data_IF_111639238479
#
_entry.id   IF_111639238479
#
_cell.length_a   1.000
_cell.length_b   1.000
_cell.length_c   1.000
_cell.angle_alpha   90.00
_cell.angle_beta   90.00
_cell.angle_gamma   90.00
#
_symmetry.space_group_name_H-M   'P 1'
#
loop_
_entity.id
_entity.type
_entity.pdbx_description
1 polymer ?
2 non-polymer ?
3 water ?
#
# COMPACT_ATOMS: atom_id res chain seq x y z
N UNK A 8 1.70 13.27 23.00
CA UNK A 8 1.77 14.53 22.17
C UNK A 8 1.50 14.25 20.67
N UNK A 9 0.35 14.71 20.15
CA UNK A 9 -0.03 14.49 18.73
C UNK A 9 1.08 14.85 17.74
N UNK A 10 1.06 14.21 16.57
CA UNK A 10 2.00 14.55 15.48
C UNK A 10 1.58 15.85 14.84
N UNK A 11 2.56 16.66 14.43
CA UNK A 11 2.28 17.91 13.74
C UNK A 11 2.30 17.76 12.20
N UNK A 12 2.38 16.53 11.69
CA UNK A 12 2.50 16.31 10.24
C UNK A 12 1.13 16.41 9.56
N UNK A 13 1.07 17.13 8.43
CA UNK A 13 -0.09 17.15 7.57
C UNK A 13 -0.41 15.76 7.05
N UNK A 14 -1.65 15.32 7.28
CA UNK A 14 -2.13 14.06 6.78
C UNK A 14 -3.59 14.17 6.41
N UNK A 15 -4.06 13.29 5.54
CA UNK A 15 -5.47 13.20 5.17
C UNK A 15 -5.77 11.82 4.61
N UNK A 16 -6.96 11.32 4.89
CA UNK A 16 -7.46 10.10 4.31
C UNK A 16 -8.95 10.24 4.07
N UNK A 17 -9.35 10.50 2.83
CA UNK A 17 -10.76 10.70 2.54
C UNK A 17 -11.29 9.56 1.64
N UNK A 18 -12.62 9.40 1.63
CA UNK A 18 -13.30 8.19 1.12
C UNK A 18 -14.47 8.56 0.19
N UNK A 19 -14.77 7.73 -0.79
CA UNK A 19 -15.89 8.02 -1.71
C UNK A 19 -17.19 8.08 -0.94
N UNK A 20 -18.09 8.99 -1.30
CA UNK A 20 -19.40 9.07 -0.68
C UNK A 20 -20.24 8.02 -1.32
N UNK A 21 -20.70 7.04 -0.56
CA UNK A 21 -21.37 5.89 -1.19
C UNK A 21 -22.78 6.14 -1.72
N UNK A 22 -23.43 7.20 -1.30
CA UNK A 22 -24.76 7.47 -1.81
C UNK A 22 -24.71 8.40 -3.02
N UNK A 23 -23.55 9.01 -3.28
CA UNK A 23 -23.32 9.75 -4.52
C UNK A 23 -23.00 8.82 -5.70
N UNK A 24 -23.92 7.90 -5.98
CA UNK A 24 -23.90 7.12 -7.22
C UNK A 24 -23.68 7.98 -8.45
N UNK A 25 -22.84 7.51 -9.35
CA UNK A 25 -22.64 8.19 -10.64
C UNK A 25 -21.70 9.37 -10.55
N UNK A 26 -21.04 9.50 -9.39
CA UNK A 26 -20.05 10.52 -9.12
C UNK A 26 -18.97 9.95 -8.21
N UNK A 27 -17.82 10.60 -8.21
CA UNK A 27 -16.81 10.40 -7.19
C UNK A 27 -16.67 11.62 -6.27
N UNK A 28 -17.34 11.55 -5.12
CA UNK A 28 -17.33 12.61 -4.14
C UNK A 28 -16.48 12.20 -2.94
N UNK A 29 -15.39 12.93 -2.73
CA UNK A 29 -14.55 12.68 -1.59
C UNK A 29 -15.14 13.28 -0.31
N UNK A 30 -15.21 12.50 0.78
CA UNK A 30 -15.61 12.99 2.09
C UNK A 30 -14.51 12.89 3.11
N UNK A 31 -14.40 13.90 3.98
CA UNK A 31 -13.61 13.80 5.24
C UNK A 31 -14.49 13.59 6.48
N UNK A 32 -15.79 13.82 6.32
CA UNK A 32 -16.76 13.61 7.39
C UNK A 32 -17.45 12.34 7.12
N UNK A 33 -16.86 11.27 7.61
CA UNK A 33 -17.42 9.96 7.54
C UNK A 33 -16.61 9.15 8.46
N UNK A 34 -17.19 8.06 8.93
CA UNK A 34 -16.52 7.18 9.83
C UNK A 34 -15.20 6.82 9.17
N UNK A 35 -14.10 7.01 9.91
CA UNK A 35 -12.77 6.57 9.50
C UNK A 35 -12.20 7.33 8.28
N UNK A 36 -12.53 8.62 8.21
CA UNK A 36 -11.92 9.57 7.27
C UNK A 36 -11.42 10.75 8.10
N UNK A 37 -10.41 11.46 7.62
CA UNK A 37 -9.76 12.50 8.45
C UNK A 37 -9.02 13.55 7.64
N UNK A 38 -9.06 14.76 8.19
CA UNK A 38 -8.15 15.85 7.80
C UNK A 38 -7.40 16.25 9.06
N UNK A 39 -6.09 16.45 8.96
CA UNK A 39 -5.28 16.78 10.18
C UNK A 39 -4.16 17.77 9.88
N UNK A 40 -3.83 18.60 10.86
CA UNK A 40 -2.71 19.52 10.77
C UNK A 40 -2.69 20.36 9.48
N UNK A 41 -3.85 20.90 9.12
CA UNK A 41 -3.94 21.95 8.15
C UNK A 41 -4.42 21.57 6.76
N UNK A 42 -4.50 20.27 6.49
CA UNK A 42 -4.93 19.80 5.18
C UNK A 42 -6.45 20.06 5.09
N UNK A 43 -6.89 20.72 4.00
CA UNK A 43 -8.33 20.96 3.73
C UNK A 43 -8.90 20.12 2.54
N UNK A 44 -10.19 19.86 2.57
CA UNK A 44 -10.91 19.28 1.42
C UNK A 44 -11.83 20.35 0.87
N UNK A 45 -11.48 20.88 -0.30
CA UNK A 45 -12.20 21.99 -0.89
C UNK A 45 -12.48 21.73 -2.38
N UNK A 46 -13.76 21.74 -2.77
CA UNK A 46 -14.15 21.56 -4.18
C UNK A 46 -13.66 20.21 -4.69
N UNK A 47 -13.81 19.18 -3.86
CA UNK A 47 -13.42 17.81 -4.19
C UNK A 47 -11.92 17.60 -4.35
N UNK A 48 -11.14 18.51 -3.79
CA UNK A 48 -9.71 18.45 -3.92
C UNK A 48 -9.11 18.62 -2.59
N UNK A 49 -7.98 17.96 -2.35
CA UNK A 49 -7.18 18.13 -1.11
C UNK A 49 -6.17 19.26 -1.32
N UNK A 50 -5.95 20.03 -0.24
CA UNK A 50 -5.20 21.27 -0.30
C UNK A 50 -4.07 21.25 0.73
N UNK A 51 -2.86 21.48 0.27
CA UNK A 51 -1.64 21.22 1.02
C UNK A 51 -1.22 22.46 1.80
N UNK A 52 -1.07 22.36 3.13
CA UNK A 52 -0.87 23.57 3.91
C UNK A 52 0.59 23.95 4.12
N UNK A 53 1.52 23.08 3.72
CA UNK A 53 2.96 23.42 3.85
C UNK A 53 3.85 22.57 2.92
N UNK A 54 4.99 23.12 2.52
CA UNK A 54 5.83 22.49 1.50
C UNK A 54 6.58 21.27 2.04
N UNK A 55 6.88 20.34 1.16
CA UNK A 55 7.67 19.19 1.56
C UNK A 55 7.39 17.98 0.72
N UNK A 56 7.93 16.85 1.15
CA UNK A 56 7.69 15.58 0.50
C UNK A 56 6.42 14.97 1.09
N UNK A 57 5.55 14.49 0.22
CA UNK A 57 4.37 13.73 0.63
C UNK A 57 4.27 12.40 -0.13
N UNK A 58 3.90 11.37 0.61
CA UNK A 58 3.39 10.18 0.00
C UNK A 58 1.94 10.53 -0.39
N UNK A 59 1.57 10.29 -1.65
CA UNK A 59 0.18 10.39 -2.09
C UNK A 59 -0.26 8.98 -2.42
N UNK A 60 -1.48 8.60 -2.06
CA UNK A 60 -2.00 7.25 -2.42
C UNK A 60 -3.47 7.26 -2.71
N UNK A 61 -3.93 6.35 -3.56
CA UNK A 61 -5.34 6.22 -3.78
C UNK A 61 -5.73 4.87 -4.33
N UNK A 62 -6.92 4.38 -3.97
CA UNK A 62 -7.50 3.21 -4.60
C UNK A 62 -8.93 3.51 -5.07
N UNK A 63 -9.25 3.02 -6.27
CA UNK A 63 -10.59 2.97 -6.76
C UNK A 63 -10.84 1.53 -7.22
N UNK A 64 -12.09 1.15 -7.16
CA UNK A 64 -12.45 -0.20 -7.47
C UNK A 64 -13.61 -0.13 -8.41
N UNK A 65 -13.48 -0.80 -9.55
CA UNK A 65 -14.52 -0.80 -10.58
C UNK A 65 -15.10 -2.16 -10.60
N UNK A 66 -16.37 -2.24 -10.99
CA UNK A 66 -17.11 -3.50 -11.06
C UNK A 66 -18.10 -3.42 -12.21
N UNK A 67 -18.18 -4.51 -12.97
CA UNK A 67 -19.25 -4.69 -13.96
C UNK A 67 -19.77 -6.13 -14.05
N UNK A 68 -20.94 -6.27 -14.65
CA UNK A 68 -21.54 -7.59 -14.88
C UNK A 68 -21.39 -7.92 -16.36
N UNK A 69 -20.51 -8.86 -16.68
CA UNK A 69 -20.22 -9.21 -18.10
C UNK A 69 -19.71 -8.06 -18.96
N UNK A 70 -19.36 -8.36 -20.21
CA UNK A 70 -18.63 -7.42 -21.06
C UNK A 70 -19.46 -6.89 -22.23
N UNK A 71 -19.56 -5.56 -22.35
CA UNK A 71 -20.48 -4.96 -23.33
C UNK A 71 -19.90 -4.84 -24.74
N UNK A 72 -20.78 -4.49 -25.70
CA UNK A 72 -20.43 -4.23 -27.12
C UNK A 72 -19.24 -3.24 -27.32
N UNK A 73 -19.31 -2.04 -26.72
CA UNK A 73 -18.22 -1.04 -26.82
C UNK A 73 -17.10 -1.30 -25.83
N UNK A 74 -15.85 -1.17 -26.31
CA UNK A 74 -14.62 -1.41 -25.50
C UNK A 74 -14.50 -0.48 -24.32
N UNK A 75 -14.16 -1.05 -23.17
CA UNK A 75 -14.15 -0.34 -21.91
C UNK A 75 -12.72 -0.05 -21.49
N UNK A 76 -12.44 1.23 -21.29
CA UNK A 76 -11.18 1.70 -20.76
C UNK A 76 -11.45 2.40 -19.44
N UNK A 77 -10.87 1.87 -18.35
CA UNK A 77 -10.96 2.46 -17.01
C UNK A 77 -9.65 3.23 -16.66
N UNK A 78 -9.74 4.51 -16.31
CA UNK A 78 -8.57 5.30 -15.86
C UNK A 78 -8.73 5.87 -14.43
N UNK A 79 -7.58 6.14 -13.82
CA UNK A 79 -7.51 6.78 -12.56
C UNK A 79 -6.31 7.69 -12.57
N UNK A 80 -6.52 8.95 -12.25
CA UNK A 80 -5.48 9.97 -12.37
C UNK A 80 -5.44 10.86 -11.13
N UNK A 81 -4.24 11.01 -10.55
CA UNK A 81 -4.00 12.00 -9.54
C UNK A 81 -3.19 13.18 -10.13
N UNK A 82 -3.70 14.38 -9.93
CA UNK A 82 -3.13 15.62 -10.53
C UNK A 82 -2.86 16.65 -9.50
N UNK A 83 -2.06 17.64 -9.90
CA UNK A 83 -1.60 18.69 -9.01
C UNK A 83 -1.80 20.03 -9.71
N UNK A 84 -2.44 20.96 -9.01
CA UNK A 84 -2.62 22.36 -9.40
C UNK A 84 -1.82 23.24 -8.46
N UNK A 85 -0.64 23.69 -8.89
CA UNK A 85 0.17 24.60 -8.07
C UNK A 85 -0.36 26.05 -8.18
N UNK A 86 -0.17 26.82 -7.15
CA UNK A 86 -0.56 28.22 -7.09
C UNK A 86 0.14 28.99 -8.22
N UNK A 87 1.39 28.62 -8.50
CA UNK A 87 2.20 29.32 -9.53
C UNK A 87 1.99 28.79 -10.97
N UNK A 88 1.11 27.81 -11.13
CA UNK A 88 0.81 27.26 -12.43
C UNK A 88 -0.48 26.55 -12.28
N UNK A 89 -1.57 27.28 -12.45
CA UNK A 89 -2.88 26.82 -12.00
C UNK A 89 -3.64 26.07 -13.06
N UNK A 90 -3.06 24.94 -13.46
CA UNK A 90 -3.69 23.97 -14.34
C UNK A 90 -3.18 22.54 -13.98
N UNK A 91 -4.03 21.53 -14.21
CA UNK A 91 -3.77 20.14 -13.74
C UNK A 91 -2.53 19.56 -14.38
N UNK A 92 -1.47 19.35 -13.61
CA UNK A 92 -0.41 18.44 -14.05
C UNK A 92 -0.59 17.05 -13.44
N UNK A 93 -0.73 16.05 -14.30
CA UNK A 93 -0.85 14.65 -13.90
C UNK A 93 0.39 14.17 -13.17
N UNK A 94 0.23 13.69 -11.92
CA UNK A 94 1.31 13.11 -11.10
C UNK A 94 1.39 11.57 -11.21
N UNK A 95 0.24 10.91 -11.31
CA UNK A 95 0.18 9.46 -11.30
C UNK A 95 -1.00 9.04 -12.14
N UNK A 96 -0.88 8.02 -12.97
CA UNK A 96 -2.09 7.46 -13.57
C UNK A 96 -1.95 6.04 -14.08
N UNK A 97 -3.10 5.40 -14.31
CA UNK A 97 -3.12 4.03 -14.78
C UNK A 97 -4.38 3.77 -15.59
N UNK A 98 -4.20 3.05 -16.71
CA UNK A 98 -5.30 2.54 -17.53
C UNK A 98 -5.43 1.03 -17.35
N UNK A 99 -6.66 0.52 -17.36
CA UNK A 99 -6.93 -0.92 -17.28
C UNK A 99 -8.09 -1.21 -18.24
N UNK A 100 -8.07 -2.41 -18.84
CA UNK A 100 -9.14 -2.93 -19.70
C UNK A 100 -9.66 -4.16 -19.04
N UNK A 101 -10.78 -4.07 -18.34
CA UNK A 101 -11.23 -5.23 -17.61
C UNK A 101 -11.63 -6.39 -18.53
N UNK A 102 -11.97 -6.10 -19.79
CA UNK A 102 -12.62 -7.07 -20.66
C UNK A 102 -11.73 -7.42 -21.89
N UNK A 103 -11.41 -8.72 -22.05
CA UNK A 103 -10.73 -9.21 -23.27
C UNK A 103 -11.65 -9.19 -24.54
N UNK A 104 -12.82 -9.84 -24.49
CA UNK A 104 -13.83 -9.77 -25.58
C UNK A 104 -15.21 -9.36 -25.06
N UNK A 105 -16.15 -9.09 -25.98
CA UNK A 105 -17.59 -9.00 -25.63
C UNK A 105 -18.06 -10.36 -25.06
N UNK A 106 -18.84 -10.34 -23.97
CA UNK A 106 -19.27 -11.60 -23.34
C UNK A 106 -19.92 -12.48 -24.43
N UNK A 107 -19.25 -13.61 -24.77
CA UNK A 107 -19.71 -14.57 -25.79
C UNK A 107 -21.06 -15.23 -25.42
N UNK A 112 -22.50 -14.19 -17.94
CA UNK A 112 -22.06 -12.79 -17.77
C UNK A 112 -21.56 -12.52 -16.33
N UNK A 113 -20.46 -13.17 -15.95
CA UNK A 113 -19.97 -13.15 -14.56
C UNK A 113 -19.43 -11.76 -14.17
N UNK A 114 -19.54 -11.39 -12.88
CA UNK A 114 -18.96 -10.12 -12.47
C UNK A 114 -17.45 -10.07 -12.71
N UNK A 115 -16.94 -8.88 -13.03
CA UNK A 115 -15.51 -8.64 -12.98
C UNK A 115 -15.24 -7.51 -12.02
N UNK A 116 -14.13 -7.62 -11.29
CA UNK A 116 -13.67 -6.53 -10.42
C UNK A 116 -12.32 -6.10 -10.91
N UNK A 117 -12.16 -4.80 -11.19
CA UNK A 117 -10.87 -4.20 -11.56
C UNK A 117 -10.54 -3.03 -10.63
N UNK A 118 -9.60 -3.25 -9.70
CA UNK A 118 -9.06 -2.15 -8.91
C UNK A 118 -7.95 -1.40 -9.65
N UNK A 119 -7.80 -0.09 -9.35
CA UNK A 119 -6.63 0.70 -9.74
C UNK A 119 -6.05 1.43 -8.49
N UNK A 120 -4.75 1.28 -8.29
CA UNK A 120 -4.06 1.81 -7.18
C UNK A 120 -2.95 2.70 -7.70
N UNK A 121 -2.79 3.84 -7.03
CA UNK A 121 -1.81 4.84 -7.37
C UNK A 121 -1.17 5.28 -6.06
N UNK A 122 0.15 5.19 -5.99
CA UNK A 122 0.93 5.77 -4.91
C UNK A 122 2.32 6.25 -5.35
N UNK A 123 2.80 7.32 -4.73
CA UNK A 123 4.14 7.84 -4.99
C UNK A 123 4.51 8.90 -3.98
N UNK A 124 5.78 9.31 -4.00
CA UNK A 124 6.28 10.37 -3.13
C UNK A 124 6.71 11.57 -4.00
N UNK A 125 6.14 12.74 -3.72
CA UNK A 125 6.34 13.93 -4.56
C UNK A 125 6.60 15.13 -3.71
N UNK A 126 7.47 16.04 -4.16
CA UNK A 126 7.58 17.40 -3.52
C UNK A 126 6.30 18.22 -3.78
N UNK A 127 5.76 18.85 -2.74
CA UNK A 127 4.56 19.70 -2.91
C UNK A 127 4.81 21.07 -2.24
N UNK A 128 4.04 22.09 -2.66
CA UNK A 128 4.14 23.49 -2.18
C UNK A 128 2.87 23.86 -1.47
N UNK A 129 2.93 24.88 -0.58
CA UNK A 129 1.69 25.38 0.09
C UNK A 129 0.68 25.82 -0.94
N UNK A 130 -0.58 25.45 -0.74
CA UNK A 130 -1.66 25.92 -1.59
C UNK A 130 -1.91 24.99 -2.77
N UNK A 131 -1.05 23.97 -2.91
CA UNK A 131 -1.26 22.90 -3.89
C UNK A 131 -2.64 22.28 -3.76
N UNK A 132 -3.27 22.01 -4.89
CA UNK A 132 -4.57 21.37 -4.90
C UNK A 132 -4.44 20.01 -5.60
N UNK A 133 -4.76 18.94 -4.89
CA UNK A 133 -4.59 17.60 -5.46
C UNK A 133 -5.96 17.07 -5.76
N UNK A 134 -6.12 16.52 -6.96
CA UNK A 134 -7.40 15.90 -7.35
C UNK A 134 -7.08 14.48 -7.72
N UNK A 135 -8.10 13.62 -7.58
CA UNK A 135 -8.00 12.18 -7.80
C UNK A 135 -9.25 11.79 -8.55
N UNK A 136 -9.10 11.51 -9.84
CA UNK A 136 -10.23 11.44 -10.78
C UNK A 136 -10.28 10.13 -11.62
N UNK A 137 -11.49 9.66 -11.86
CA UNK A 137 -11.72 8.52 -12.77
C UNK A 137 -12.51 8.99 -13.98
N UNK A 138 -12.47 8.19 -15.07
CA UNK A 138 -13.28 8.43 -16.25
C UNK A 138 -14.64 7.75 -16.28
N UNK A 139 -14.85 6.70 -15.47
CA UNK A 139 -16.10 5.95 -15.51
C UNK A 139 -16.69 5.72 -14.15
N UNK A 140 -17.35 6.75 -13.58
CA UNK A 140 -18.02 6.61 -12.28
C UNK A 140 -19.25 5.69 -12.29
N UNK A 141 -19.79 5.43 -13.47
CA UNK A 141 -20.83 4.42 -13.58
C UNK A 141 -20.35 2.99 -13.26
N UNK A 142 -19.04 2.73 -13.19
CA UNK A 142 -18.49 1.38 -12.81
C UNK A 142 -17.89 1.30 -11.40
N UNK A 143 -17.81 2.42 -10.70
CA UNK A 143 -17.37 2.40 -9.29
C UNK A 143 -18.17 1.43 -8.47
N UNK A 144 -17.50 0.76 -7.54
CA UNK A 144 -18.16 -0.10 -6.61
C UNK A 144 -18.12 0.52 -5.20
N UNK A 145 -19.31 0.89 -4.68
CA UNK A 145 -19.49 1.34 -3.27
C UNK A 145 -20.17 0.31 -2.33
N UNK A 146 -20.14 -0.98 -2.70
CA UNK A 146 -20.72 -2.13 -1.91
C UNK A 146 -20.53 -2.04 -0.38
N UNK A 147 -19.27 -2.17 0.06
CA UNK A 147 -18.89 -1.89 1.45
C UNK A 147 -17.93 -0.70 1.45
N UNK A 148 -17.67 -0.17 2.64
CA UNK A 148 -16.64 0.83 2.79
C UNK A 148 -15.21 0.28 2.63
N UNK A 149 -14.27 1.20 2.48
CA UNK A 149 -12.86 0.87 2.45
C UNK A 149 -12.29 0.65 1.07
N UNK A 150 -13.12 0.77 0.05
CA UNK A 150 -12.75 0.37 -1.30
C UNK A 150 -12.20 1.49 -2.12
N UNK A 151 -12.59 2.70 -1.81
CA UNK A 151 -12.30 3.83 -2.64
C UNK A 151 -11.88 4.96 -1.72
N UNK A 152 -10.62 5.41 -1.86
CA UNK A 152 -10.05 6.37 -0.92
C UNK A 152 -8.84 7.08 -1.52
N UNK A 153 -8.42 8.13 -0.83
CA UNK A 153 -7.46 9.10 -1.38
C UNK A 153 -6.82 9.75 -0.18
N UNK A 154 -5.49 9.80 -0.14
CA UNK A 154 -4.81 10.43 0.94
C UNK A 154 -3.39 10.86 0.73
N UNK A 155 -2.91 11.69 1.66
CA UNK A 155 -1.55 12.18 1.66
C UNK A 155 -1.01 12.16 3.10
N UNK A 156 0.31 11.99 3.21
CA UNK A 156 1.06 11.95 4.45
C UNK A 156 2.32 12.74 4.21
N UNK A 157 2.50 13.85 4.93
CA UNK A 157 3.80 14.58 4.88
C UNK A 157 4.89 13.66 5.40
N UNK A 158 6.04 13.64 4.73
CA UNK A 158 7.15 12.76 5.20
C UNK A 158 7.93 13.37 6.37
N UNK B 8 17.57 7.12 22.97
CA UNK B 8 16.52 6.55 23.89
C UNK B 8 15.39 5.88 23.11
N UNK B 9 15.05 4.59 23.44
CA UNK B 9 13.99 3.82 22.72
C UNK B 9 12.66 4.58 22.56
N UNK B 10 12.07 4.52 21.37
CA UNK B 10 10.82 5.22 21.11
C UNK B 10 9.72 4.56 21.90
N UNK B 11 8.83 5.36 22.47
CA UNK B 11 7.67 4.83 23.21
C UNK B 11 6.39 4.70 22.36
N UNK B 12 6.48 4.95 21.06
CA UNK B 12 5.31 4.82 20.16
C UNK B 12 4.73 3.38 20.13
N UNK B 13 3.41 3.23 20.32
CA UNK B 13 2.81 1.90 20.00
C UNK B 13 3.12 1.41 18.54
N UNK B 14 3.62 0.20 18.44
CA UNK B 14 4.02 -0.35 17.16
C UNK B 14 3.74 -1.85 17.15
N UNK B 15 3.65 -2.40 15.96
CA UNK B 15 3.43 -3.82 15.75
C UNK B 15 3.75 -4.14 14.28
N UNK B 16 4.40 -5.28 14.10
CA UNK B 16 4.51 -5.89 12.80
C UNK B 16 4.41 -7.38 12.97
N UNK B 17 3.27 -7.95 12.61
CA UNK B 17 3.04 -9.38 12.78
C UNK B 17 2.97 -10.11 11.45
N UNK B 18 3.30 -11.39 11.51
CA UNK B 18 3.57 -12.17 10.32
C UNK B 18 2.72 -13.45 10.24
N UNK B 19 2.31 -13.81 9.04
CA UNK B 19 1.42 -14.90 8.85
C UNK B 19 2.16 -16.21 9.08
N UNK B 20 1.40 -17.21 9.52
CA UNK B 20 1.90 -18.56 9.83
C UNK B 20 1.76 -19.50 8.63
N UNK B 21 2.87 -19.97 8.05
CA UNK B 21 2.81 -20.79 6.84
C UNK B 21 2.19 -22.19 7.00
N UNK B 22 2.03 -22.66 8.24
CA UNK B 22 1.48 -24.00 8.46
C UNK B 22 0.12 -24.01 9.11
N UNK B 23 -0.48 -22.86 9.34
CA UNK B 23 -1.89 -22.81 9.76
C UNK B 23 -2.82 -23.01 8.54
N UNK B 24 -3.50 -24.17 8.52
CA UNK B 24 -4.31 -24.62 7.39
C UNK B 24 -5.66 -23.90 7.31
N UNK B 25 -5.98 -23.36 6.13
CA UNK B 25 -7.26 -22.70 5.92
C UNK B 25 -7.46 -21.54 6.87
N UNK B 26 -6.36 -20.85 7.19
CA UNK B 26 -6.36 -19.77 8.18
C UNK B 26 -5.34 -18.64 7.77
N UNK B 27 -5.67 -17.39 8.03
CA UNK B 27 -4.61 -16.35 8.04
C UNK B 27 -4.24 -16.04 9.49
N UNK B 28 -3.19 -16.65 9.98
CA UNK B 28 -2.89 -16.57 11.40
C UNK B 28 -1.71 -15.70 11.64
N UNK B 29 -1.91 -14.63 12.41
CA UNK B 29 -0.85 -13.64 12.73
C UNK B 29 -0.04 -14.08 13.93
N UNK B 30 1.27 -13.95 13.78
CA UNK B 30 2.26 -14.33 14.80
C UNK B 30 3.18 -13.13 15.11
N UNK B 31 3.56 -12.99 16.39
CA UNK B 31 4.63 -12.07 16.79
C UNK B 31 5.87 -12.77 17.37
N UNK B 32 5.79 -14.05 17.68
CA UNK B 32 6.97 -14.73 18.17
C UNK B 32 7.75 -15.36 17.04
N UNK B 33 8.34 -14.48 16.21
CA UNK B 33 9.19 -14.83 15.07
C UNK B 33 10.21 -13.70 14.85
N UNK B 34 11.24 -13.99 14.08
CA UNK B 34 12.28 -13.00 13.81
C UNK B 34 11.74 -11.87 12.93
N UNK B 35 12.12 -10.64 13.28
CA UNK B 35 11.68 -9.42 12.62
C UNK B 35 10.15 -9.26 12.66
N UNK B 36 9.55 -9.76 13.72
CA UNK B 36 8.16 -9.53 14.01
C UNK B 36 8.20 -8.92 15.38
N UNK B 37 7.10 -8.30 15.81
CA UNK B 37 7.20 -7.30 16.85
C UNK B 37 5.86 -6.80 17.40
N UNK B 38 5.71 -6.84 18.73
CA UNK B 38 4.72 -6.01 19.49
C UNK B 38 5.51 -5.16 20.44
N UNK B 39 5.33 -3.86 20.40
CA UNK B 39 6.00 -3.00 21.36
C UNK B 39 5.10 -1.85 21.84
N UNK B 40 5.47 -1.30 23.01
CA UNK B 40 4.84 -0.13 23.64
C UNK B 40 3.35 -0.18 23.82
N UNK B 41 2.82 -1.39 24.10
CA UNK B 41 1.42 -1.57 24.57
C UNK B 41 0.47 -2.43 23.70
N UNK B 42 0.83 -2.55 22.41
CA UNK B 42 0.02 -3.24 21.43
C UNK B 42 -0.02 -4.72 21.80
N UNK B 43 -1.20 -5.31 21.70
CA UNK B 43 -1.36 -6.72 22.00
C UNK B 43 -1.87 -7.47 20.79
N UNK B 44 -1.66 -8.79 20.81
CA UNK B 44 -2.19 -9.66 19.82
C UNK B 44 -3.12 -10.67 20.47
N UNK B 45 -4.43 -10.43 20.34
CA UNK B 45 -5.44 -11.19 21.00
C UNK B 45 -6.55 -11.59 19.98
N UNK B 46 -6.82 -12.89 19.88
CA UNK B 46 -7.80 -13.49 18.91
C UNK B 46 -7.51 -13.07 17.51
N UNK B 47 -6.23 -13.03 17.19
CA UNK B 47 -5.75 -12.73 15.84
C UNK B 47 -5.97 -11.27 15.48
N UNK B 48 -6.23 -10.44 16.49
CA UNK B 48 -6.44 -9.02 16.26
C UNK B 48 -5.37 -8.25 16.98
N UNK B 49 -4.96 -7.13 16.41
CA UNK B 49 -4.11 -6.19 17.08
C UNK B 49 -4.97 -5.25 17.87
N UNK B 50 -4.56 -5.01 19.14
CA UNK B 50 -5.30 -4.17 20.09
C UNK B 50 -4.51 -2.88 20.40
N UNK B 51 -5.14 -1.72 20.17
CA UNK B 51 -4.48 -0.40 20.34
C UNK B 51 -4.47 0.03 21.84
N UNK B 52 -3.32 0.53 22.35
CA UNK B 52 -3.21 0.89 23.77
C UNK B 52 -3.60 2.31 24.11
N UNK B 53 -3.65 3.19 23.12
CA UNK B 53 -4.06 4.57 23.38
C UNK B 53 -4.55 5.30 22.12
N UNK B 54 -5.34 6.38 22.35
CA UNK B 54 -5.84 7.28 21.29
C UNK B 54 -4.70 7.85 20.48
N UNK B 55 -4.95 8.07 19.20
CA UNK B 55 -3.95 8.68 18.35
C UNK B 55 -4.19 8.46 16.87
N UNK B 56 -3.37 9.13 16.09
CA UNK B 56 -3.25 8.89 14.69
C UNK B 56 -2.26 7.72 14.46
N UNK B 57 -2.71 6.69 13.75
CA UNK B 57 -1.86 5.53 13.43
C UNK B 57 -1.66 5.37 11.92
N UNK B 58 -0.49 4.93 11.52
CA UNK B 58 -0.35 4.32 10.23
C UNK B 58 -0.86 2.88 10.40
N UNK B 59 -1.56 2.35 9.40
CA UNK B 59 -2.00 0.94 9.43
C UNK B 59 -1.68 0.37 8.09
N UNK B 60 -1.23 -0.87 8.05
CA UNK B 60 -0.79 -1.51 6.80
C UNK B 60 -0.88 -3.03 6.85
N UNK B 61 -1.08 -3.64 5.69
CA UNK B 61 -1.00 -5.10 5.54
C UNK B 61 -0.70 -5.52 4.09
N UNK B 62 0.13 -6.53 3.92
CA UNK B 62 0.35 -7.12 2.62
C UNK B 62 -0.10 -8.57 2.67
N UNK B 63 -0.61 -9.07 1.53
CA UNK B 63 -0.83 -10.52 1.35
C UNK B 63 -0.51 -10.85 -0.07
N UNK B 64 0.03 -12.04 -0.29
CA UNK B 64 0.47 -12.44 -1.61
C UNK B 64 -0.28 -13.73 -1.99
N UNK B 65 -1.01 -13.68 -3.09
CA UNK B 65 -1.76 -14.83 -3.59
C UNK B 65 -1.04 -15.43 -4.77
N UNK B 66 -1.19 -16.74 -4.96
CA UNK B 66 -0.54 -17.42 -6.09
C UNK B 66 -1.36 -18.62 -6.50
N UNK B 67 -1.70 -18.69 -7.78
CA UNK B 67 -2.42 -19.84 -8.34
C UNK B 67 -1.65 -20.43 -9.51
N UNK B 68 -1.87 -21.72 -9.76
CA UNK B 68 -1.21 -22.39 -10.86
C UNK B 68 -2.20 -22.46 -12.00
N UNK B 69 -2.36 -21.34 -12.72
CA UNK B 69 -3.28 -21.26 -13.85
C UNK B 69 -4.67 -20.68 -13.56
N UNK B 70 -5.56 -20.82 -14.52
CA UNK B 70 -6.89 -20.22 -14.49
C UNK B 70 -8.00 -21.17 -15.00
N UNK B 71 -9.01 -21.46 -14.15
CA UNK B 71 -10.28 -22.07 -14.64
C UNK B 71 -11.41 -21.05 -14.93
N UNK B 74 -14.42 -18.16 -12.70
CA UNK B 74 -13.44 -17.12 -12.37
C UNK B 74 -13.31 -17.00 -10.86
N UNK B 75 -12.06 -16.82 -10.40
CA UNK B 75 -11.70 -16.72 -8.99
C UNK B 75 -11.78 -15.24 -8.55
N UNK B 76 -12.30 -14.99 -7.34
CA UNK B 76 -12.18 -13.70 -6.69
C UNK B 76 -11.32 -13.78 -5.43
N UNK B 77 -10.47 -12.78 -5.27
CA UNK B 77 -9.58 -12.69 -4.12
C UNK B 77 -9.96 -11.43 -3.36
N UNK B 78 -10.04 -11.51 -2.04
CA UNK B 78 -10.34 -10.32 -1.29
C UNK B 78 -9.33 -10.14 -0.13
N UNK B 79 -9.19 -8.89 0.32
CA UNK B 79 -8.32 -8.60 1.44
C UNK B 79 -8.80 -7.33 2.13
N UNK B 80 -9.04 -7.43 3.44
CA UNK B 80 -9.75 -6.39 4.20
C UNK B 80 -9.11 -6.14 5.57
N UNK B 81 -8.84 -4.87 5.88
CA UNK B 81 -8.51 -4.46 7.24
C UNK B 81 -9.75 -3.81 7.84
N UNK B 82 -10.07 -4.20 9.07
CA UNK B 82 -11.29 -3.77 9.76
C UNK B 82 -10.95 -3.18 11.12
N UNK B 83 -11.86 -2.34 11.59
CA UNK B 83 -11.83 -1.80 12.94
C UNK B 83 -13.08 -2.22 13.73
N UNK B 84 -12.89 -2.58 14.99
CA UNK B 84 -13.94 -2.65 15.99
C UNK B 84 -13.65 -1.63 17.11
N UNK B 85 -14.39 -0.55 17.15
CA UNK B 85 -14.25 0.41 18.26
C UNK B 85 -14.89 -0.17 19.55
N UNK B 86 -14.26 -0.03 20.71
CA UNK B 86 -14.91 -0.49 21.95
C UNK B 86 -16.24 0.21 22.11
N UNK B 87 -16.23 1.52 21.94
CA UNK B 87 -17.41 2.32 22.23
C UNK B 87 -18.65 2.01 21.37
N UNK B 88 -18.45 1.55 20.13
CA UNK B 88 -19.56 1.27 19.21
C UNK B 88 -19.86 -0.20 19.12
N UNK B 89 -18.91 -1.04 19.55
CA UNK B 89 -18.99 -2.50 19.33
C UNK B 89 -19.49 -2.87 17.95
N UNK B 90 -18.98 -2.23 16.90
CA UNK B 90 -19.32 -2.57 15.51
C UNK B 90 -18.05 -2.87 14.74
N UNK B 91 -18.16 -3.70 13.70
CA UNK B 91 -17.02 -4.08 12.85
C UNK B 91 -17.13 -3.52 11.45
N UNK B 92 -16.19 -2.66 11.11
CA UNK B 92 -16.29 -1.80 9.96
C UNK B 92 -14.95 -1.85 9.19
N UNK B 93 -15.02 -2.00 7.86
CA UNK B 93 -13.85 -1.96 7.01
C UNK B 93 -13.20 -0.57 6.95
N UNK B 94 -11.87 -0.54 7.07
CA UNK B 94 -11.07 0.65 6.79
C UNK B 94 -10.45 0.61 5.38
N UNK B 95 -10.01 -0.57 4.96
CA UNK B 95 -9.30 -0.73 3.66
C UNK B 95 -9.68 -2.08 3.09
N UNK B 96 -10.01 -2.13 1.82
CA UNK B 96 -10.47 -3.37 1.24
C UNK B 96 -10.25 -3.40 -0.29
N UNK B 97 -9.72 -4.53 -0.74
CA UNK B 97 -9.42 -4.76 -2.13
C UNK B 97 -10.15 -6.03 -2.58
N UNK B 98 -10.70 -5.98 -3.79
CA UNK B 98 -11.33 -7.15 -4.42
C UNK B 98 -10.75 -7.21 -5.83
N UNK B 99 -10.41 -8.41 -6.27
CA UNK B 99 -9.58 -8.62 -7.44
C UNK B 99 -9.85 -10.00 -8.11
N UNK B 100 -10.19 -9.98 -9.43
CA UNK B 100 -10.21 -11.20 -10.29
C UNK B 100 -8.82 -11.44 -10.91
N UNK B 101 -8.10 -12.46 -10.46
CA UNK B 101 -6.77 -12.59 -11.02
C UNK B 101 -6.77 -12.96 -12.48
N UNK B 102 -7.81 -13.66 -12.93
CA UNK B 102 -7.83 -14.28 -14.28
C UNK B 102 -8.60 -13.46 -15.32
N UNK B 111 -0.64 -25.00 -21.46
CA UNK B 111 -0.03 -25.39 -20.18
C UNK B 111 -0.16 -24.26 -19.15
N UNK B 112 -0.46 -24.60 -17.90
CA UNK B 112 -0.76 -23.61 -16.85
C UNK B 112 0.50 -22.91 -16.33
N UNK B 113 0.64 -21.63 -16.66
CA UNK B 113 1.73 -20.81 -16.12
C UNK B 113 1.22 -20.06 -14.85
N UNK B 114 2.08 -19.95 -13.81
CA UNK B 114 1.61 -19.48 -12.50
C UNK B 114 1.50 -17.95 -12.32
N UNK B 115 0.43 -17.50 -11.66
CA UNK B 115 0.17 -16.08 -11.45
C UNK B 115 0.35 -15.71 -10.00
N UNK B 116 0.77 -14.46 -9.78
CA UNK B 116 0.94 -13.90 -8.45
C UNK B 116 0.20 -12.60 -8.32
N UNK B 117 -0.39 -12.38 -7.17
CA UNK B 117 -1.11 -11.14 -6.92
C UNK B 117 -0.82 -10.69 -5.50
N UNK B 118 0.08 -9.72 -5.34
CA UNK B 118 0.24 -9.06 -4.07
C UNK B 118 -0.80 -7.97 -3.90
N UNK B 119 -1.41 -7.89 -2.72
CA UNK B 119 -2.29 -6.77 -2.41
C UNK B 119 -1.74 -6.09 -1.19
N UNK B 120 -1.41 -4.79 -1.30
CA UNK B 120 -0.87 -4.00 -0.17
C UNK B 120 -1.85 -2.90 0.21
N UNK B 121 -2.39 -2.99 1.42
CA UNK B 121 -3.37 -2.02 1.94
C UNK B 121 -2.74 -1.13 3.02
N UNK B 122 -2.85 0.18 2.84
CA UNK B 122 -2.38 1.09 3.84
C UNK B 122 -3.10 2.42 3.90
N UNK B 123 -3.10 2.99 5.11
CA UNK B 123 -3.47 4.40 5.27
C UNK B 123 -3.24 4.88 6.69
N UNK B 124 -3.56 6.14 6.91
CA UNK B 124 -3.52 6.71 8.23
C UNK B 124 -4.95 6.89 8.81
N UNK B 125 -5.10 6.53 10.08
CA UNK B 125 -6.39 6.57 10.78
C UNK B 125 -6.31 7.07 12.24
N UNK B 126 -7.38 7.73 12.68
CA UNK B 126 -7.61 8.06 14.08
C UNK B 126 -8.15 6.82 14.77
N UNK B 127 -7.44 6.36 15.79
CA UNK B 127 -7.86 5.18 16.53
C UNK B 127 -7.99 5.52 18.00
N UNK B 128 -8.84 4.76 18.70
CA UNK B 128 -9.15 5.01 20.13
C UNK B 128 -8.67 3.85 20.99
N UNK B 129 -8.35 4.14 22.24
CA UNK B 129 -7.79 3.13 23.16
C UNK B 129 -8.67 1.89 23.16
N UNK B 130 -8.11 0.72 22.95
CA UNK B 130 -8.94 -0.48 23.07
C UNK B 130 -9.55 -0.97 21.79
N UNK B 131 -9.43 -0.21 20.71
CA UNK B 131 -9.83 -0.67 19.36
C UNK B 131 -9.07 -1.95 18.98
N UNK B 132 -9.74 -2.79 18.18
CA UNK B 132 -9.22 -4.08 17.74
C UNK B 132 -9.17 -4.06 16.20
N UNK B 133 -8.08 -4.51 15.61
CA UNK B 133 -7.94 -4.41 14.15
C UNK B 133 -7.67 -5.76 13.62
N UNK B 134 -8.32 -6.07 12.49
CA UNK B 134 -8.22 -7.35 11.82
C UNK B 134 -7.71 -7.13 10.44
N UNK B 135 -6.96 -8.12 9.96
CA UNK B 135 -6.55 -8.16 8.57
C UNK B 135 -6.91 -9.55 8.09
N UNK B 136 -7.79 -9.60 7.11
CA UNK B 136 -8.48 -10.82 6.73
C UNK B 136 -8.57 -10.98 5.19
N UNK B 137 -8.55 -12.25 4.75
CA UNK B 137 -8.74 -12.62 3.36
C UNK B 137 -9.80 -13.71 3.24
N UNK B 138 -10.17 -14.07 2.01
CA UNK B 138 -11.21 -15.05 1.75
C UNK B 138 -10.66 -16.41 1.30
N UNK B 139 -9.47 -16.42 0.70
CA UNK B 139 -8.88 -17.64 0.17
C UNK B 139 -7.48 -17.90 0.76
N UNK B 140 -7.44 -18.39 1.99
CA UNK B 140 -6.13 -18.76 2.59
C UNK B 140 -5.39 -19.84 1.79
N UNK B 141 -6.14 -20.68 1.13
CA UNK B 141 -5.59 -21.72 0.26
C UNK B 141 -4.75 -21.14 -0.89
N UNK B 142 -4.91 -19.85 -1.16
CA UNK B 142 -4.14 -19.20 -2.23
C UNK B 142 -2.94 -18.37 -1.73
N UNK B 143 -2.70 -18.37 -0.43
CA UNK B 143 -1.57 -17.63 0.11
C UNK B 143 -0.23 -18.31 -0.31
N UNK B 144 0.79 -17.49 -0.58
CA UNK B 144 2.11 -18.00 -0.96
C UNK B 144 3.13 -17.67 0.13
N UNK B 145 3.91 -18.69 0.50
CA UNK B 145 4.88 -18.60 1.58
C UNK B 145 6.29 -18.97 1.07
N UNK B 146 6.51 -18.83 -0.24
CA UNK B 146 7.78 -19.22 -0.90
C UNK B 146 8.96 -18.63 -0.09
N UNK B 147 8.99 -17.32 0.02
CA UNK B 147 10.01 -16.60 0.83
C UNK B 147 9.43 -15.98 2.10
N UNK B 148 10.30 -15.48 2.94
CA UNK B 148 9.88 -14.73 4.08
C UNK B 148 9.50 -13.31 3.64
N UNK B 149 8.65 -12.67 4.43
CA UNK B 149 8.31 -11.28 4.25
C UNK B 149 7.13 -11.03 3.35
N UNK B 150 6.35 -12.07 3.02
CA UNK B 150 5.35 -11.93 1.95
C UNK B 150 3.92 -11.62 2.41
N UNK B 151 3.67 -11.83 3.70
CA UNK B 151 2.36 -11.75 4.24
C UNK B 151 2.50 -11.18 5.66
N UNK B 152 1.99 -9.97 5.88
CA UNK B 152 2.25 -9.25 7.13
C UNK B 152 1.23 -8.17 7.43
N UNK B 153 1.24 -7.72 8.69
CA UNK B 153 0.19 -6.83 9.21
C UNK B 153 0.81 -5.95 10.24
N UNK B 154 0.64 -4.64 10.13
CA UNK B 154 1.20 -3.77 11.16
C UNK B 154 0.49 -2.45 11.38
N UNK B 155 0.93 -1.75 12.43
CA UNK B 155 0.49 -0.40 12.77
C UNK B 155 1.65 0.38 13.40
N UNK B 156 1.63 1.69 13.24
CA UNK B 156 2.70 2.52 13.70
C UNK B 156 2.04 3.78 14.21
N UNK B 157 2.15 4.11 15.50
CA UNK B 157 1.63 5.42 16.00
C UNK B 157 2.40 6.54 15.31
N UNK B 158 1.70 7.59 14.89
CA UNK B 158 2.40 8.82 14.40
C UNK B 158 2.82 9.78 15.55
N UNK C 12 15.80 12.96 14.28
CA UNK C 12 15.64 11.49 13.98
C UNK C 12 16.32 11.13 12.64
N UNK C 13 17.16 10.06 12.61
CA UNK C 13 17.79 9.62 11.34
C UNK C 13 16.79 9.18 10.27
N UNK C 14 17.00 9.66 9.05
CA UNK C 14 16.08 9.49 7.96
C UNK C 14 16.87 9.38 6.68
N UNK C 15 16.34 8.60 5.75
CA UNK C 15 16.85 8.63 4.41
C UNK C 15 15.71 8.36 3.47
N UNK C 16 15.90 8.79 2.23
CA UNK C 16 14.95 8.60 1.16
C UNK C 16 15.72 8.77 -0.07
N UNK C 17 16.06 7.64 -0.74
CA UNK C 17 16.89 7.66 -1.95
C UNK C 17 16.09 7.17 -3.14
N UNK C 18 16.61 7.43 -4.33
CA UNK C 18 15.90 7.20 -5.58
C UNK C 18 16.89 6.53 -6.58
N UNK C 19 16.39 6.03 -7.71
CA UNK C 19 17.23 5.39 -8.77
C UNK C 19 18.07 6.41 -9.57
N UNK C 20 18.94 5.93 -10.46
CA UNK C 20 19.67 6.79 -11.45
C UNK C 20 18.76 7.78 -12.23
N UNK C 24 21.77 3.05 -15.81
CA UNK C 24 21.17 1.86 -16.43
C UNK C 24 21.96 0.57 -16.13
N UNK C 25 21.37 -0.56 -16.51
CA UNK C 25 21.93 -1.87 -16.19
C UNK C 25 21.47 -2.45 -14.86
N UNK C 26 21.18 -1.59 -13.89
CA UNK C 26 20.96 -2.03 -12.51
C UNK C 26 19.96 -1.12 -11.76
N UNK C 27 19.72 -1.46 -10.49
CA UNK C 27 19.01 -0.60 -9.58
C UNK C 27 20.01 0.06 -8.61
N UNK C 28 20.48 1.26 -8.96
CA UNK C 28 21.42 2.03 -8.12
C UNK C 28 20.73 3.22 -7.44
N UNK C 29 20.94 3.36 -6.15
CA UNK C 29 20.30 4.42 -5.38
C UNK C 29 21.17 5.69 -5.29
N UNK C 30 20.75 6.76 -5.98
CA UNK C 30 21.42 8.07 -5.86
C UNK C 30 20.80 8.86 -4.69
N UNK C 31 21.64 9.37 -3.77
CA UNK C 31 21.21 10.34 -2.72
C UNK C 31 21.90 11.70 -2.87
N UNK C 41 21.56 11.31 9.87
CA UNK C 41 22.90 10.72 9.72
C UNK C 41 22.99 9.28 9.19
N UNK C 42 22.20 8.97 8.15
CA UNK C 42 22.13 7.64 7.53
C UNK C 42 23.03 7.59 6.30
N UNK C 43 23.88 6.57 6.20
CA UNK C 43 24.83 6.52 5.09
C UNK C 43 24.35 5.58 3.96
N UNK C 44 24.83 5.87 2.76
CA UNK C 44 24.61 5.04 1.61
C UNK C 44 25.95 4.44 1.13
N UNK C 45 26.38 3.38 1.84
CA UNK C 45 27.59 2.64 1.48
C UNK C 45 27.21 1.41 0.70
N UNK C 46 27.65 1.32 -0.55
CA UNK C 46 27.46 0.09 -1.39
C UNK C 46 26.01 -0.18 -1.83
N UNK C 47 25.26 0.87 -2.18
CA UNK C 47 23.86 0.72 -2.60
C UNK C 47 22.97 0.22 -1.43
N UNK C 48 23.42 0.43 -0.19
CA UNK C 48 22.71 -0.03 1.00
C UNK C 48 22.59 1.07 2.02
N UNK C 49 21.44 1.20 2.67
CA UNK C 49 21.33 2.15 3.75
C UNK C 49 21.94 1.50 4.93
N UNK C 50 22.60 2.29 5.79
CA UNK C 50 23.31 1.77 6.97
C UNK C 50 22.72 2.34 8.25
N UNK C 51 22.27 1.47 9.16
CA UNK C 51 21.61 1.93 10.40
C UNK C 51 22.66 2.54 11.31
N UNK C 52 22.45 3.78 11.81
CA UNK C 52 23.44 4.44 12.64
C UNK C 52 23.20 4.27 14.16
N UNK C 53 21.96 4.02 14.57
CA UNK C 53 21.66 3.66 15.95
C UNK C 53 20.57 2.60 16.06
N UNK C 54 20.57 1.93 17.20
CA UNK C 54 19.64 0.89 17.48
C UNK C 54 18.24 1.48 17.74
N UNK C 55 17.22 0.94 17.07
CA UNK C 55 15.84 1.27 17.39
C UNK C 55 14.79 0.81 16.40
N UNK C 56 13.57 1.32 16.60
CA UNK C 56 12.46 1.10 15.71
C UNK C 56 12.54 1.98 14.47
N UNK C 57 12.48 1.36 13.28
CA UNK C 57 12.46 2.10 12.04
C UNK C 57 11.27 1.70 11.16
N UNK C 58 10.65 2.70 10.53
CA UNK C 58 9.73 2.50 9.45
C UNK C 58 10.59 2.49 8.23
N UNK C 59 10.44 1.47 7.41
CA UNK C 59 11.21 1.27 6.17
C UNK C 59 10.19 1.08 5.03
N UNK C 60 10.42 1.67 3.85
CA UNK C 60 9.43 1.58 2.77
C UNK C 60 10.13 1.66 1.46
N UNK C 61 9.44 1.25 0.41
CA UNK C 61 10.00 1.30 -0.91
C UNK C 61 8.89 1.13 -1.91
N UNK C 62 9.18 1.56 -3.14
CA UNK C 62 8.41 1.15 -4.29
C UNK C 62 9.37 1.04 -5.45
N UNK C 63 8.97 0.22 -6.41
CA UNK C 63 9.61 0.20 -7.72
C UNK C 63 8.50 0.05 -8.74
N UNK C 64 8.79 0.47 -9.96
CA UNK C 64 7.87 0.35 -11.07
C UNK C 64 8.56 -0.41 -12.21
N UNK C 65 7.86 -1.38 -12.80
CA UNK C 65 8.35 -2.13 -13.93
C UNK C 65 7.57 -1.75 -15.17
N UNK C 66 8.25 -1.58 -16.31
CA UNK C 66 7.59 -1.38 -17.63
C UNK C 66 8.06 -2.46 -18.62
N UNK C 67 7.12 -2.91 -19.45
CA UNK C 67 7.43 -3.64 -20.68
C UNK C 67 6.50 -3.22 -21.82
N UNK C 68 6.84 -3.62 -23.04
CA UNK C 68 5.95 -3.47 -24.22
C UNK C 68 5.66 -4.87 -24.72
N UNK C 69 4.39 -5.29 -24.66
CA UNK C 69 3.97 -6.62 -25.08
C UNK C 69 4.52 -7.70 -24.18
N UNK C 70 3.99 -8.91 -24.30
CA UNK C 70 4.39 -10.04 -23.45
C UNK C 70 5.42 -10.90 -24.16
N UNK C 71 6.49 -11.29 -23.46
CA UNK C 71 7.52 -12.16 -24.05
C UNK C 71 7.09 -13.64 -24.14
N UNK C 72 7.91 -14.48 -24.76
CA UNK C 72 7.64 -15.93 -24.87
C UNK C 72 7.99 -16.63 -23.56
N UNK C 73 9.21 -16.42 -23.07
CA UNK C 73 9.63 -16.87 -21.75
C UNK C 73 8.78 -16.15 -20.66
N UNK C 74 8.24 -16.91 -19.70
CA UNK C 74 7.39 -16.39 -18.61
C UNK C 74 8.22 -15.60 -17.62
N UNK C 75 7.86 -14.33 -17.47
CA UNK C 75 8.59 -13.41 -16.59
C UNK C 75 7.87 -13.23 -15.24
N UNK C 76 8.66 -13.33 -14.16
CA UNK C 76 8.23 -12.95 -12.82
C UNK C 76 9.09 -11.80 -12.31
N UNK C 77 8.43 -10.76 -11.83
CA UNK C 77 9.11 -9.58 -11.26
C UNK C 77 9.04 -9.65 -9.74
N UNK C 78 10.17 -9.63 -9.07
CA UNK C 78 10.16 -9.58 -7.60
C UNK C 78 10.85 -8.33 -7.12
N UNK C 79 10.51 -7.94 -5.90
CA UNK C 79 11.13 -6.78 -5.22
C UNK C 79 11.26 -7.13 -3.77
N UNK C 80 12.42 -6.89 -3.17
CA UNK C 80 12.72 -7.43 -1.84
C UNK C 80 13.59 -6.49 -0.99
N UNK C 81 13.14 -6.21 0.23
CA UNK C 81 13.97 -5.51 1.18
C UNK C 81 14.56 -6.50 2.18
N UNK C 82 15.88 -6.46 2.35
CA UNK C 82 16.61 -7.37 3.21
C UNK C 82 17.40 -6.63 4.29
N UNK C 83 17.48 -7.25 5.44
CA UNK C 83 18.33 -6.85 6.52
C UNK C 83 19.64 -7.71 6.50
N UNK C 84 20.76 -7.06 6.17
CA UNK C 84 22.06 -7.64 6.36
C UNK C 84 22.53 -7.30 7.77
N UNK C 85 22.49 -8.29 8.67
CA UNK C 85 22.80 -8.08 10.09
C UNK C 85 24.32 -7.96 10.36
N UNK C 86 24.69 -7.62 11.59
CA UNK C 86 26.11 -7.44 11.97
C UNK C 86 26.36 -7.91 13.42
N UNK C 89 27.58 -12.21 9.51
CA UNK C 89 26.82 -11.20 8.74
C UNK C 89 25.83 -11.82 7.70
N UNK C 90 24.67 -12.28 8.20
CA UNK C 90 23.62 -12.97 7.38
C UNK C 90 22.60 -12.02 6.70
N UNK C 91 21.89 -12.54 5.70
CA UNK C 91 20.94 -11.75 4.91
C UNK C 91 19.52 -12.37 4.83
N UNK C 92 18.54 -11.60 5.33
CA UNK C 92 17.19 -12.10 5.56
C UNK C 92 16.13 -11.11 5.00
N UNK C 93 15.21 -11.60 4.17
CA UNK C 93 13.99 -10.81 3.79
C UNK C 93 13.30 -10.13 4.98
N UNK C 94 13.07 -8.82 4.89
CA UNK C 94 12.13 -8.17 5.80
C UNK C 94 10.74 -8.04 5.14
N UNK C 95 10.74 -7.62 3.88
CA UNK C 95 9.53 -7.40 3.10
C UNK C 95 9.80 -7.88 1.67
N UNK C 96 8.79 -8.50 0.99
CA UNK C 96 8.99 -9.08 -0.37
C UNK C 96 7.69 -9.40 -1.08
N UNK C 97 7.70 -9.38 -2.42
CA UNK C 97 6.50 -9.68 -3.20
C UNK C 97 6.91 -9.93 -4.62
N UNK C 98 5.98 -10.53 -5.37
CA UNK C 98 6.22 -11.03 -6.71
C UNK C 98 5.03 -10.63 -7.52
N UNK C 99 5.27 -10.27 -8.78
CA UNK C 99 4.21 -10.06 -9.72
C UNK C 99 4.50 -10.81 -11.01
N UNK C 100 3.43 -11.12 -11.73
CA UNK C 100 3.48 -11.76 -13.01
C UNK C 100 2.69 -10.90 -13.96
N UNK C 101 3.37 -10.15 -14.87
CA UNK C 101 2.61 -9.29 -15.78
C UNK C 101 1.75 -10.04 -16.81
N UNK C 102 2.22 -11.21 -17.26
CA UNK C 102 1.52 -12.02 -18.27
C UNK C 102 1.09 -13.38 -17.72
N UNK C 113 0.42 -3.95 -26.89
CA UNK C 113 -0.13 -3.39 -25.65
C UNK C 113 1.01 -3.27 -24.58
N UNK C 114 1.44 -2.02 -24.25
CA UNK C 114 2.39 -1.77 -23.14
C UNK C 114 1.74 -1.97 -21.76
N UNK C 115 2.53 -2.31 -20.75
CA UNK C 115 2.00 -2.56 -19.39
C UNK C 115 2.90 -1.97 -18.34
N UNK C 116 2.32 -1.75 -17.16
CA UNK C 116 2.99 -1.16 -15.99
C UNK C 116 2.62 -1.94 -14.71
N UNK C 117 3.60 -2.45 -13.97
CA UNK C 117 3.29 -3.14 -12.73
C UNK C 117 4.18 -2.56 -11.64
N UNK C 118 3.59 -1.90 -10.63
CA UNK C 118 4.38 -1.42 -9.49
C UNK C 118 4.52 -2.51 -8.44
N UNK C 119 5.44 -2.35 -7.52
CA UNK C 119 5.43 -3.16 -6.32
C UNK C 119 5.73 -2.33 -5.09
N UNK C 120 4.83 -2.42 -4.10
CA UNK C 120 4.93 -1.64 -2.83
C UNK C 120 5.37 -2.51 -1.65
N UNK C 121 6.26 -1.97 -0.83
CA UNK C 121 6.75 -2.64 0.38
C UNK C 121 6.88 -1.57 1.42
N UNK C 122 6.67 -1.97 2.67
CA UNK C 122 6.68 -1.06 3.81
C UNK C 122 6.30 -1.72 5.14
N UNK C 123 7.07 -1.41 6.17
CA UNK C 123 6.72 -1.77 7.54
C UNK C 123 7.67 -1.28 8.62
N UNK C 124 7.37 -1.66 9.89
CA UNK C 124 8.16 -1.26 11.02
C UNK C 124 8.98 -2.41 11.60
N UNK C 125 10.24 -2.10 11.95
CA UNK C 125 11.23 -3.10 12.37
C UNK C 125 12.20 -2.60 13.46
N UNK C 126 12.47 -3.45 14.44
CA UNK C 126 13.56 -3.24 15.41
C UNK C 126 14.90 -3.54 14.68
N UNK C 127 15.81 -2.58 14.66
CA UNK C 127 17.12 -2.75 14.00
C UNK C 127 18.29 -2.49 14.96
N UNK C 128 19.47 -2.99 14.57
CA UNK C 128 20.74 -2.85 15.36
C UNK C 128 21.63 -1.77 14.77
N UNK C 129 22.46 -1.15 15.65
CA UNK C 129 23.52 -0.24 15.22
C UNK C 129 24.38 -0.99 14.24
N UNK C 130 24.49 -0.44 13.02
CA UNK C 130 25.30 -1.03 11.94
C UNK C 130 24.67 -2.09 11.04
N UNK C 131 23.40 -2.42 11.21
CA UNK C 131 22.72 -3.33 10.27
C UNK C 131 22.62 -2.57 8.98
N UNK C 132 22.67 -3.30 7.87
CA UNK C 132 22.52 -2.74 6.54
C UNK C 132 21.18 -3.21 5.91
N UNK C 133 20.59 -2.36 5.06
CA UNK C 133 19.34 -2.70 4.37
C UNK C 133 19.48 -2.58 2.84
N UNK C 134 19.15 -3.65 2.14
CA UNK C 134 19.06 -3.67 0.68
C UNK C 134 17.59 -3.69 0.17
N UNK C 135 17.36 -3.00 -0.94
CA UNK C 135 16.08 -2.99 -1.62
C UNK C 135 16.44 -3.35 -3.05
N UNK C 136 16.03 -4.53 -3.49
CA UNK C 136 16.58 -5.12 -4.70
C UNK C 136 15.46 -5.62 -5.56
N UNK C 137 15.78 -5.89 -6.82
CA UNK C 137 14.87 -6.52 -7.76
C UNK C 137 15.58 -7.65 -8.56
N UNK C 138 14.81 -8.55 -9.16
CA UNK C 138 15.39 -9.62 -9.97
C UNK C 138 15.58 -9.25 -11.43
N UNK C 139 14.78 -8.30 -11.93
CA UNK C 139 14.79 -7.96 -13.37
C UNK C 139 15.01 -6.44 -13.61
N UNK C 140 16.26 -5.96 -13.38
CA UNK C 140 16.57 -4.57 -13.62
C UNK C 140 16.39 -4.18 -15.08
N UNK C 141 16.18 -5.15 -15.97
CA UNK C 141 15.94 -4.84 -17.38
C UNK C 141 14.52 -4.28 -17.61
N UNK C 142 13.57 -4.56 -16.71
CA UNK C 142 12.17 -4.14 -16.92
C UNK C 142 11.86 -2.92 -16.07
N UNK C 143 12.85 -2.42 -15.35
CA UNK C 143 12.71 -1.24 -14.52
C UNK C 143 12.38 -0.03 -15.36
N UNK C 144 11.52 0.87 -14.84
CA UNK C 144 11.21 2.10 -15.58
C UNK C 144 12.29 3.18 -15.31
N UNK C 149 9.43 9.55 -8.85
CA UNK C 149 8.15 9.53 -8.10
C UNK C 149 7.78 8.15 -7.54
N UNK C 150 7.93 7.13 -8.37
CA UNK C 150 7.48 5.77 -8.08
C UNK C 150 8.60 4.72 -7.85
N UNK C 151 9.86 5.10 -7.98
CA UNK C 151 10.96 4.22 -7.67
C UNK C 151 11.79 4.83 -6.57
N UNK C 152 11.64 4.35 -5.34
CA UNK C 152 12.36 4.92 -4.20
C UNK C 152 12.56 3.88 -3.11
N UNK C 153 13.32 4.26 -2.07
CA UNK C 153 13.64 3.42 -0.92
C UNK C 153 13.94 4.38 0.23
N UNK C 154 13.43 4.10 1.42
CA UNK C 154 13.74 4.98 2.55
C UNK C 154 13.50 4.35 3.91
N UNK C 155 14.03 5.00 4.94
CA UNK C 155 13.83 4.59 6.31
C UNK C 155 13.62 5.83 7.18
N UNK C 156 12.79 5.72 8.22
CA UNK C 156 12.68 6.79 9.22
C UNK C 156 12.78 6.21 10.63
N UNK C 157 13.71 6.72 11.42
CA UNK C 157 13.76 6.47 12.87
C UNK C 157 12.52 7.04 13.55
N UNK C 158 11.85 6.21 14.35
CA UNK C 158 10.64 6.62 15.06
C UNK C 158 10.96 7.24 16.39
X LIG D 1 5.40 1.64 -1.21
X LIG D 1 4.61 1.72 -0.06
X LIG D 1 3.22 2.09 -0.49
X LIG D 1 2.13 1.33 -0.11
X LIG D 1 0.83 1.75 -0.45
X LIG D 1 0.64 2.91 -1.13
X LIG D 1 1.68 3.68 -1.49
X LIG D 1 2.99 3.29 -1.17
X LIG D 1 5.08 2.84 0.76
X LIG D 1 5.71 3.91 0.27
X LIG D 1 5.88 4.78 1.28
X LIG D 1 5.31 4.25 2.44
X LIG D 1 4.80 3.06 2.11
X LIG D 1 4.14 2.13 3.05
X LIG D 1 2.84 2.67 3.61
X LIG D 1 2.54 2.41 4.92
X LIG D 1 3.54 1.66 5.78
X LIG D 1 1.38 2.87 5.47
X LIG D 1 0.47 3.58 4.71
X LIG D 1 1.90 3.35 2.82
X LIG D 1 0.72 3.81 3.38
X LIG D 1 -0.33 4.55 2.57
X LIG D 1 5.37 4.95 3.64
X LIG D 1 5.98 6.23 3.69
X LIG D 1 6.55 6.73 2.54
X LIG D 1 6.48 6.04 1.34
X LIG D 1 5.95 7.03 4.84
X LIG D 1 4.91 7.14 5.77
X LIG D 1 5.31 7.99 6.71
X LIG D 1 4.67 8.52 7.94
X LIG D 1 6.60 8.46 6.48
X LIG D 1 7.00 7.86 5.30
#
# INVERSE_FOLDING_TARGET
SVRSSSRTPSDKPVAHVVANPQAEGQLQWLNRRANALLANGVELRDNQLVVPSEGLYLIYSQVLFKGQGCPSTHVLLTHTISRIAVSYQTKVNLLSAIKSPCQRETPEGAEAKPWYEPIYLGGVFQLEKGDRLSAEINRPDYLDFAESGQVYFGIIAL
SVRSSSRTPSDKPVAHVVANPQAEGQLQWLNRRANALLANGVELRDNQLVVPSEGLYLIYSQVLFKGQGCPSTHVLLTHTISRIAVSYQTKVNLLSAIKSPCQRETPEGAEAKPWYEPIYLGGVFQLEKGDRLSAEINRPDYLDFAESGQVYFGIIAL
SVRSSSRTPSDKPVAHVVANPQAEGQLQWLNRRANALLANGVELRDNQLVVPSEGLYLIYSQVLFKGQGCPSTHVLLTHTISRIAVSYQTKVNLLSAIKSPCQRETPEGAEAKPWYEPIYLGGVFQLEKGDRLSAEINRPDYLDFAESGQVYFGIIAL
A7A O C19 C20 C24 C23 N4 C22 C21 C8 N1 C9 C14 N C7 C6 C4 C5 C3 C2 C25 C1 C C13 C12 C11 C10 C15 C18 N3 C17 N2 C16
#
